data_IF_697283972583
#
_entry.id   IF_697283972583
#
_cell.length_a   1.000
_cell.length_b   1.000
_cell.length_c   1.000
_cell.angle_alpha   90.00
_cell.angle_beta   90.00
_cell.angle_gamma   90.00
#
_symmetry.space_group_name_H-M   'P 1'
#
loop_
_entity.id
_entity.type
_entity.pdbx_description
1 polymer ?
#
# COMPACT_ATOMS: atom_id res chain seq x y z
N UNK A 1 4.73 16.23 16.89
CA UNK A 1 3.08 16.49 16.21
C UNK A 1 3.47 15.55 14.98
N UNK A 2 2.70 14.01 15.05
CA UNK A 2 2.81 13.18 14.08
C UNK A 2 1.17 13.15 12.78
N UNK A 3 0.97 13.00 11.53
CA UNK A 3 -0.35 12.25 11.41
C UNK A 3 -0.66 10.78 12.12
N UNK A 4 -1.76 10.74 12.34
CA UNK A 4 -2.24 9.55 12.28
C UNK A 4 -2.11 8.79 11.12
N UNK A 5 -2.90 9.45 10.16
CA UNK A 5 -2.66 8.60 8.90
C UNK A 5 -2.70 9.31 7.94
N UNK A 6 -1.69 9.33 6.78
CA UNK A 6 -1.74 9.83 5.27
C UNK A 6 -2.41 8.92 4.15
N UNK A 7 -2.79 9.79 3.47
CA UNK A 7 -3.62 9.69 2.53
C UNK A 7 -1.96 10.01 1.67
N UNK A 8 -1.53 9.15 0.58
CA UNK A 8 -0.60 8.97 -0.15
C UNK A 8 -1.02 8.84 -1.90
N UNK A 9 -1.10 9.59 -2.45
CA UNK A 9 -1.48 9.96 -4.30
C UNK A 9 -0.37 10.28 -5.12
N UNK A 10 0.05 9.73 -6.16
CA UNK A 10 0.73 10.03 -7.09
C UNK A 10 -0.08 11.32 -7.65
N UNK A 11 1.33 11.67 -7.91
CA UNK A 11 1.43 13.03 -8.56
C UNK A 11 0.93 12.98 -10.00
N UNK A 12 0.21 12.39 -10.38
CA UNK A 12 -0.02 11.71 -11.51
C UNK A 12 -1.61 11.34 -11.56
N UNK A 13 -2.36 11.53 -9.83
CA UNK A 13 -3.52 11.30 -9.50
C UNK A 13 -4.67 12.47 -9.52
N UNK A 14 -5.56 12.65 -10.19
CA UNK A 14 -6.41 13.63 -10.08
C UNK A 14 -8.14 13.56 -8.60
N UNK A 15 -8.16 14.09 -8.10
CA UNK A 15 -9.16 13.65 -7.49
C UNK A 15 -10.77 14.38 -8.31
N UNK A 16 -11.30 13.26 -8.73
CA UNK A 16 -12.82 13.91 -9.28
C UNK A 16 -13.61 14.10 -8.02
N UNK A 17 -13.59 13.90 -6.68
CA UNK A 17 -14.49 13.97 -5.67
C UNK A 17 -13.57 14.01 -4.16
N UNK A 18 -14.33 14.19 -2.92
CA UNK A 18 -13.80 14.39 -1.96
C UNK A 18 -13.29 13.15 -1.62
N UNK A 19 -11.38 13.03 -1.67
CA UNK A 19 -10.92 11.24 -1.14
C UNK A 19 -11.24 10.95 0.51
N UNK A 20 -11.78 11.94 1.26
CA UNK A 20 -12.01 12.30 2.63
C UNK A 20 -12.30 10.70 3.00
N UNK A 21 -13.46 10.01 2.59
CA UNK A 21 -13.84 8.33 2.94
C UNK A 21 -12.86 7.84 3.08
N UNK A 22 -11.30 8.00 1.75
CA UNK A 22 -10.95 6.74 1.93
C UNK A 22 -9.51 6.97 3.25
N UNK A 23 -9.42 7.88 4.23
CA UNK A 23 -9.37 7.58 4.72
C UNK A 23 -10.25 6.77 6.61
N UNK A 24 -11.45 6.35 6.05
CA UNK A 24 -11.96 5.75 7.19
C UNK A 24 -11.88 4.07 6.92
N UNK A 25 -10.67 3.44 5.68
CA UNK A 25 -10.32 2.46 5.72
C UNK A 25 -9.18 2.05 7.54
N UNK A 26 -9.70 0.72 7.52
CA UNK A 26 -9.45 0.03 8.49
C UNK A 26 -7.93 -0.49 8.17
N UNK A 27 -6.80 -0.40 8.79
CA UNK A 27 -5.58 -1.41 8.65
C UNK A 27 -4.18 -0.84 8.33
N UNK A 28 -3.47 -0.69 8.40
CA UNK A 28 -1.91 -0.22 8.31
C UNK A 28 -1.73 0.16 6.85
N UNK A 29 -1.93 -0.25 6.40
CA UNK A 29 -2.13 0.01 4.91
C UNK A 29 -3.13 -0.55 4.01
N UNK A 30 -4.25 0.73 3.32
CA UNK A 30 -4.99 0.55 2.01
C UNK A 30 -4.95 0.96 1.18
N UNK A 31 -5.49 0.27 0.09
CA UNK A 31 -4.93 0.79 -1.35
C UNK A 31 -6.21 0.07 -2.21
N UNK A 32 -6.25 0.47 -3.45
CA UNK A 32 -7.21 0.30 -4.67
C UNK A 32 -6.06 -1.38 -5.25
N UNK A 33 -7.36 -2.19 -5.36
CA UNK A 33 -6.95 -3.63 -5.98
C UNK A 33 -6.56 -3.25 -7.70
N UNK A 34 -5.80 -3.28 -7.87
CA UNK A 34 -5.08 -2.94 -9.87
C UNK A 34 -6.02 -4.17 -10.23
N UNK A 35 -7.43 -3.53 -11.01
CA UNK A 35 -7.97 -3.92 -11.66
C UNK A 35 -7.55 -4.97 -13.09
N UNK A 36 -5.91 -4.73 -13.66
CA UNK A 36 -5.65 -5.07 -14.48
C UNK A 36 -4.88 -6.58 -14.58
N UNK A 37 -3.84 -6.39 -13.15
CA UNK A 37 -2.57 -6.84 -12.25
C UNK A 37 -3.40 -8.65 -11.60
N UNK A 38 -4.58 -8.81 -12.37
CA UNK A 38 -5.14 -9.93 -12.17
C UNK A 38 -4.20 -11.20 -12.40
N UNK A 39 -3.05 -11.22 -12.44
CA UNK A 39 -2.59 -12.80 -12.93
C UNK A 39 -2.75 -13.98 -11.29
N UNK A 40 -3.63 -14.38 -11.75
CA UNK A 40 -4.17 -15.51 -11.01
C UNK A 40 -3.53 -16.22 -9.52
N UNK A 41 -3.04 -14.88 -8.79
CA UNK A 41 -1.91 -15.60 -7.55
C UNK A 41 -2.03 -14.16 -6.60
N UNK A 42 -2.94 -14.31 -6.29
CA UNK A 42 -3.85 -12.76 -5.29
C UNK A 42 -4.16 -11.87 -5.42
N UNK A 43 -4.20 -10.74 -4.75
CA UNK A 43 -4.20 -9.65 -4.38
C UNK A 43 -3.68 -8.19 -4.66
N UNK A 44 -3.26 -7.73 -6.13
CA UNK A 44 -2.44 -7.02 -6.04
C UNK A 44 -3.18 -5.39 -6.09
N UNK A 45 -2.40 -4.98 -5.26
CA UNK A 45 -2.58 -3.57 -5.17
C UNK A 45 -2.26 -2.25 -5.34
N UNK A 46 -2.80 -1.25 -6.52
CA UNK A 46 -1.90 0.00 -7.10
C UNK A 46 -1.74 1.03 -6.15
N UNK A 47 -0.08 1.62 -5.86
CA UNK A 47 0.11 2.14 -5.15
C UNK A 47 0.10 3.76 -5.48
N UNK A 48 -0.47 4.04 -6.58
CA UNK A 48 -0.52 5.17 -6.72
C UNK A 48 -1.41 5.92 -5.88
N UNK A 49 -2.33 5.30 -4.94
CA UNK A 49 -3.26 6.03 -4.14
C UNK A 49 -2.84 5.06 -2.84
N UNK A 50 -2.58 5.40 -1.56
CA UNK A 50 -2.90 4.29 -0.71
C UNK A 50 -2.85 5.29 0.88
N UNK A 51 -3.80 4.84 1.56
CA UNK A 51 -4.10 5.07 3.33
C UNK A 51 -2.82 4.07 4.01
N UNK A 52 -2.09 5.08 4.37
CA UNK A 52 -0.87 4.52 5.23
C UNK A 52 -1.01 4.99 7.15
N UNK A 53 -0.77 4.01 8.00
CA UNK A 53 -0.33 4.58 9.03
C UNK A 53 0.79 4.60 9.23
N UNK A 54 1.75 5.83 9.38
CA UNK A 54 3.43 6.19 9.41
C UNK A 54 3.37 5.98 10.94
N UNK A 55 4.78 5.06 10.52
CA UNK A 55 5.33 4.51 11.57
C UNK A 55 6.88 4.19 12.21
N UNK A 56 7.85 4.51 12.58
CA UNK A 56 8.89 4.56 12.61
C UNK A 56 9.67 3.28 12.88
N UNK A 57 8.98 2.19 12.93
CA UNK A 57 9.26 0.53 12.71
C UNK A 57 8.96 -0.15 11.16
N UNK A 58 7.62 0.82 10.70
CA UNK A 58 7.30 0.11 9.32
C UNK A 58 8.29 0.94 8.55
N UNK A 59 8.61 2.13 8.80
CA UNK A 59 9.61 3.04 7.86
C UNK A 59 11.09 2.22 7.76
N UNK A 60 11.50 2.04 9.35
CA UNK A 60 12.94 1.41 9.23
C UNK A 60 12.60 -0.03 8.38
N UNK A 61 11.73 -0.59 8.60
CA UNK A 61 11.58 -2.22 7.37
C UNK A 61 11.37 -1.92 6.30
N UNK A 62 10.59 -0.81 5.91
CA UNK A 62 10.57 -0.50 4.25
C UNK A 62 12.13 -0.06 3.69
N UNK A 63 13.05 0.70 4.88
CA UNK A 63 14.39 0.56 4.16
C UNK A 63 15.46 -0.06 4.32
N UNK A 64 14.59 -1.52 5.14
CA UNK A 64 16.01 -2.50 5.25
C UNK A 64 15.53 -3.67 3.69
N UNK A 65 14.13 -3.33 3.57
CA UNK A 65 13.23 -4.41 2.88
C UNK A 65 13.71 -3.71 1.19
N UNK A 66 14.20 -2.43 0.87
CA UNK A 66 14.33 -1.42 0.12
C UNK A 66 16.07 -2.12 -0.65
N UNK A 67 16.55 -2.72 -0.08
CA UNK A 67 18.10 -3.28 -0.18
C UNK A 67 18.31 -4.80 -0.38
N UNK A 68 17.24 -5.51 0.13
CA UNK A 68 16.89 -6.93 0.54
C UNK A 68 16.43 -7.46 -0.93
N UNK A 69 15.04 -6.72 -0.95
CA UNK A 69 14.08 -7.26 -2.15
C UNK A 69 14.72 -6.75 -3.37
N UNK A 70 15.28 -8.07 -3.92
CA UNK A 70 16.30 -7.48 -5.22
C UNK A 70 15.33 -7.55 -6.91
N UNK A 71 14.07 -8.12 -6.67
CA UNK A 71 12.95 -7.44 -7.68
C UNK A 71 11.58 -6.98 -7.42
N UNK A 72 11.79 -5.89 -7.74
CA UNK A 72 9.98 -5.17 -8.04
C UNK A 72 9.83 -6.21 -9.21
N UNK A 73 8.98 -7.34 -9.48
CA UNK A 73 8.23 -7.61 -10.48
C UNK A 73 8.04 -6.73 -11.64
N UNK A 74 7.68 -5.51 -11.23
CA UNK A 74 7.12 -4.47 -12.52
C UNK A 74 8.47 -3.26 -12.62
N UNK A 75 8.91 -3.75 -11.96
CA UNK A 75 10.84 -2.44 -11.96
C UNK A 75 10.00 -1.12 -11.08
N UNK A 76 8.97 -1.30 -10.37
CA UNK A 76 8.68 0.08 -9.89
C UNK A 76 8.33 0.02 -8.72
N UNK A 77 8.15 1.37 -8.02
CA UNK A 77 7.53 0.79 -6.53
C UNK A 77 6.10 -0.06 -6.21
N UNK A 78 5.14 -0.27 -7.50
CA UNK A 78 4.28 -1.01 -7.06
C UNK A 78 4.43 -2.80 -6.94
N UNK A 79 5.66 -3.20 -7.58
CA UNK A 79 6.13 -4.49 -7.33
C UNK A 79 6.89 -4.46 -6.14
N UNK A 80 7.31 -3.64 -5.79
CA UNK A 80 8.18 -3.79 -4.17
C UNK A 80 7.28 -3.63 -3.32
N UNK A 81 6.64 -2.84 -3.15
CA UNK A 81 5.39 -2.78 -2.39
C UNK A 81 4.23 -3.70 -2.08
N UNK A 82 4.06 -4.48 -3.67
CA UNK A 82 3.11 -5.56 -3.25
C UNK A 82 3.86 -6.36 -2.64
N UNK A 83 5.03 -6.60 -2.96
CA UNK A 83 6.38 -8.00 -2.48
C UNK A 83 6.38 -7.77 -0.64
N UNK A 84 6.76 -6.02 -0.50
CA UNK A 84 6.70 -5.89 1.05
C UNK A 84 5.37 -6.25 1.69
N UNK A 85 4.66 -5.95 1.53
CA UNK A 85 3.11 -5.80 2.36
C UNK A 85 2.31 -7.31 2.25
N UNK A 86 3.03 -7.96 1.01
CA UNK A 86 1.87 -9.10 1.22
C UNK A 86 3.21 -10.20 1.89
N UNK A 87 4.39 -9.93 1.77
CA UNK A 87 5.13 -11.20 2.63
C UNK A 87 5.20 -10.60 4.34
N UNK A 88 5.06 -9.28 4.30
CA UNK A 88 4.67 -8.75 5.63
C UNK A 88 3.64 -9.51 6.46
N UNK A 89 2.59 -9.32 5.60
CA UNK A 89 0.71 -9.80 5.82
C UNK A 89 1.03 -11.40 6.40
N UNK A 90 1.91 -12.38 6.15
CA UNK A 90 2.34 -13.54 6.65
C UNK A 90 2.73 -13.84 7.60
N UNK A 91 3.06 -12.05 8.63
CA UNK A 91 3.93 -12.32 10.20
C UNK A 91 2.87 -11.20 10.52
N UNK A 92 1.64 -12.01 11.30
CA UNK A 92 0.46 -11.75 11.70
C UNK A 92 0.31 -10.42 13.04
N UNK A 93 1.46 -10.67 13.42
CA UNK A 93 1.74 -9.70 14.52
C UNK A 93 2.18 -7.83 14.77
N UNK A 94 2.46 -7.59 13.28
CA UNK A 94 3.08 -5.84 12.93
C UNK A 94 2.05 -5.76 11.98
N UNK A 95 1.18 -6.14 10.92
CA UNK A 95 0.76 -4.90 9.90
C UNK A 95 -0.67 -5.64 9.35
N UNK A 96 -1.51 -5.64 9.20
CA UNK A 96 -2.78 -5.93 8.16
C UNK A 96 -2.83 -4.91 7.36
N UNK A 97 -3.41 -5.13 6.27
CA UNK A 97 -2.96 -4.30 4.77
C UNK A 97 -4.52 -5.16 4.59
N UNK A 98 -5.78 -3.97 3.92
CA UNK A 98 -6.64 -4.32 3.37
C UNK A 98 -6.80 -3.49 2.05
N UNK A 99 -7.61 -4.16 1.38
CA UNK A 99 -7.77 -3.72 -0.25
C UNK A 99 -8.86 -2.79 -0.32
N UNK A 100 -9.33 -1.32 -1.11
CA UNK A 100 -10.17 -0.78 -0.99
C UNK A 100 -11.83 -1.48 -1.87
N UNK A 101 -12.31 -1.08 -1.51
CA UNK A 101 -13.65 -1.41 -2.33
C UNK A 101 -13.23 -0.62 -3.63
N UNK A 102 -14.12 -1.63 -4.85
CA UNK A 102 -13.27 -0.42 -5.92
C UNK A 102 -14.66 0.63 -6.15
N UNK A 103 -15.13 0.86 -5.48
CA UNK A 103 -15.89 2.18 -5.49
C UNK A 103 -15.92 3.61 -5.04
N UNK A 104 -14.79 3.46 -4.94
CA UNK A 104 -14.09 4.78 -4.16
C UNK A 104 -13.04 5.57 -5.24
#
# INVERSE_FOLDING_TARGET
MGFERLLFMDIDVFPVSSPAALLGCRGAVCAPTAASEWRNEGVVINTGVMVVEPGAVVSEQLGKASREITGSYNKGDQGFLNLFFVEWCVRPERLRGRALPRDY
#
